data_IF_409104475257
#
_entry.id   IF_409104475257
#
_cell.length_a   1.000
_cell.length_b   1.000
_cell.length_c   1.000
_cell.angle_alpha   90.00
_cell.angle_beta   90.00
_cell.angle_gamma   90.00
#
_symmetry.space_group_name_H-M   'P 1'
#
loop_
_entity.id
_entity.type
_entity.pdbx_description
1 polymer ?
#
# COMPACT_ATOMS: atom_id res chain seq x y z
N UNK A 1 -47.30 -7.15 -17.59
CA UNK A 1 -46.89 -6.01 -17.87
C UNK A 1 -45.77 -6.30 -16.83
N UNK A 2 -44.67 -7.24 -16.71
CA UNK A 2 -43.95 -7.63 -15.33
C UNK A 2 -43.09 -6.34 -15.12
N UNK A 3 -42.90 -6.08 -13.47
CA UNK A 3 -41.86 -5.47 -13.38
C UNK A 3 -40.37 -5.77 -13.16
N UNK A 4 -39.96 -5.45 -14.31
CA UNK A 4 -38.24 -5.10 -14.14
C UNK A 4 -38.09 -4.28 -12.61
N UNK A 5 -37.44 -5.20 -12.25
CA UNK A 5 -36.80 -4.89 -10.72
C UNK A 5 -35.42 -4.53 -11.08
N UNK A 6 -35.53 -3.05 -11.28
CA UNK A 6 -33.73 -2.78 -11.38
C UNK A 6 -33.02 -3.50 -10.32
N UNK A 7 -32.15 -4.59 -10.23
CA UNK A 7 -31.02 -5.08 -9.80
C UNK A 7 -30.14 -3.61 -9.29
N UNK A 8 -30.62 -3.21 -8.31
CA UNK A 8 -29.83 -1.98 -7.52
C UNK A 8 -28.17 -3.13 -7.54
N UNK A 9 -27.20 -2.51 -8.40
CA UNK A 9 -26.06 -2.83 -7.99
C UNK A 9 -25.87 -2.93 -6.74
N UNK A 10 -25.62 -4.02 -6.09
CA UNK A 10 -25.79 -4.47 -4.48
C UNK A 10 -23.57 -3.84 -4.93
N UNK A 11 -23.00 -3.15 -4.45
CA UNK A 11 -21.30 -3.10 -4.37
C UNK A 11 -21.24 -3.58 -3.36
N UNK A 12 -21.73 -3.78 -2.69
CA UNK A 12 -21.17 -4.61 -1.40
C UNK A 12 -21.19 -5.97 -1.46
N UNK A 13 -19.80 -6.71 -1.03
CA UNK A 13 -19.69 -8.10 -0.80
C UNK A 13 -19.87 -8.74 0.99
N UNK A 14 -20.35 -10.16 0.86
CA UNK A 14 -21.15 -10.44 2.15
C UNK A 14 -19.91 -10.93 2.35
N UNK A 15 -18.90 -10.74 3.48
CA UNK A 15 -17.85 -11.68 3.80
C UNK A 15 -17.72 -12.41 5.13
N UNK A 16 -19.13 -12.24 5.69
CA UNK A 16 -19.29 -12.91 6.77
C UNK A 16 -20.21 -14.16 6.38
N UNK A 17 -20.94 -14.59 5.74
CA UNK A 17 -22.29 -15.42 5.61
C UNK A 17 -21.70 -16.29 3.54
N UNK A 18 -21.13 -15.41 3.28
CA UNK A 18 -21.03 -15.96 1.59
C UNK A 18 -20.02 -16.64 1.97
N UNK A 19 -19.80 -17.49 0.64
CA UNK A 19 -18.96 -18.17 0.00
C UNK A 19 -17.38 -17.82 0.06
N UNK A 20 -16.11 -17.79 1.15
CA UNK A 20 -15.21 -17.59 1.47
C UNK A 20 -14.31 -17.29 0.60
N UNK A 21 -14.30 -18.62 -0.48
CA UNK A 21 -13.44 -18.36 -1.47
C UNK A 21 -13.74 -17.31 -2.72
N UNK A 22 -15.06 -17.02 -3.03
CA UNK A 22 -15.63 -16.67 -3.89
C UNK A 22 -16.03 -14.90 -3.49
N UNK A 23 -15.92 -15.10 -2.41
CA UNK A 23 -16.25 -13.59 -1.73
C UNK A 23 -14.80 -12.54 -1.61
N UNK A 24 -14.17 -13.56 -1.35
CA UNK A 24 -12.30 -13.32 -1.10
C UNK A 24 -11.73 -12.45 -2.87
N UNK A 25 -12.22 -13.65 -3.32
CA UNK A 25 -11.97 -13.38 -5.32
C UNK A 25 -12.54 -11.76 -5.64
N UNK A 26 -14.19 -12.07 -5.49
CA UNK A 26 -14.57 -10.84 -5.98
C UNK A 26 -14.68 -9.46 -5.39
N UNK A 27 -14.23 -9.49 -3.44
CA UNK A 27 -13.61 -8.30 -3.23
C UNK A 27 -11.98 -7.77 -3.45
N UNK A 28 -11.19 -8.73 -3.64
CA UNK A 28 -9.89 -8.64 -4.05
C UNK A 28 -9.89 -7.99 -5.89
N UNK A 29 -10.50 -8.45 -6.31
CA UNK A 29 -10.23 -8.48 -8.06
C UNK A 29 -10.59 -6.72 -8.20
N UNK A 30 -11.77 -5.55 -7.41
CA UNK A 30 -11.13 -4.08 -7.26
C UNK A 30 -9.91 -3.83 -7.02
N UNK A 31 -9.70 -4.71 -6.04
CA UNK A 31 -8.63 -3.87 -4.98
C UNK A 31 -6.96 -4.12 -6.01
N UNK A 32 -6.99 -4.92 -7.14
CA UNK A 32 -6.34 -5.39 -7.86
C UNK A 32 -5.96 -4.19 -8.88
N UNK A 33 -6.99 -4.09 -9.38
CA UNK A 33 -7.68 -3.28 -10.26
C UNK A 33 -7.39 -1.90 -9.96
N UNK A 34 -7.37 -1.52 -8.64
CA UNK A 34 -6.82 -0.33 -8.38
C UNK A 34 -5.70 0.02 -8.37
N UNK A 35 -4.66 -0.84 -7.51
CA UNK A 35 -3.41 -1.23 -7.82
C UNK A 35 -2.71 -0.78 -8.97
N UNK A 36 -3.46 -1.55 -10.09
CA UNK A 36 -2.78 -1.08 -11.61
C UNK A 36 -3.00 0.30 -11.93
N UNK A 37 -4.30 0.42 -12.01
CA UNK A 37 -4.74 1.99 -12.04
C UNK A 37 -3.98 3.01 -11.40
N UNK A 38 -3.78 3.03 -9.95
CA UNK A 38 -2.64 3.92 -9.22
C UNK A 38 -1.10 3.80 -9.81
N UNK A 39 -0.64 2.23 -10.55
CA UNK A 39 0.37 2.63 -10.75
C UNK A 39 0.50 3.01 -12.03
N UNK A 40 -0.31 2.74 -13.12
CA UNK A 40 -0.53 3.52 -14.14
C UNK A 40 -0.85 5.26 -14.22
N UNK A 41 -1.52 5.70 -13.24
CA UNK A 41 -1.54 6.92 -13.77
C UNK A 41 0.16 7.47 -12.56
N UNK A 42 0.52 7.00 -11.91
CA UNK A 42 1.87 7.31 -11.34
C UNK A 42 2.92 7.66 -12.16
N UNK A 43 2.85 6.56 -13.21
CA UNK A 43 3.50 6.29 -14.70
C UNK A 43 3.47 7.47 -15.62
N UNK A 44 2.23 7.96 -16.08
CA UNK A 44 1.79 8.77 -16.83
C UNK A 44 2.25 10.01 -16.29
N UNK A 45 1.35 10.65 -15.02
CA UNK A 45 2.30 11.65 -14.11
C UNK A 45 3.85 12.20 -14.40
N UNK A 46 4.30 11.13 -14.05
CA UNK A 46 6.25 10.91 -14.23
C UNK A 46 6.53 11.26 -16.23
N UNK A 47 5.56 10.31 -17.07
CA UNK A 47 6.10 11.03 -18.28
C UNK A 47 5.89 12.54 -18.49
N UNK A 48 4.65 12.49 -17.91
CA UNK A 48 4.11 14.47 -18.45
C UNK A 48 4.98 15.21 -17.58
N UNK A 49 6.14 14.93 -16.59
CA UNK A 49 6.89 15.83 -16.10
C UNK A 49 8.26 15.66 -17.34
N UNK A 50 8.55 14.38 -17.48
CA UNK A 50 10.04 14.49 -17.72
C UNK A 50 9.57 14.65 -19.18
N UNK A 51 8.97 14.77 -20.04
CA UNK A 51 8.48 15.10 -21.46
C UNK A 51 8.24 16.64 -21.39
N UNK A 52 7.73 17.44 -20.90
CA UNK A 52 7.40 18.87 -20.88
C UNK A 52 8.20 19.74 -20.07
N UNK A 53 8.90 18.88 -19.07
CA UNK A 53 9.52 20.30 -17.68
C UNK A 53 11.07 19.71 -17.95
N UNK A 54 11.30 18.30 -18.26
CA UNK A 54 12.89 17.62 -18.61
C UNK A 54 13.50 16.75 -17.69
N UNK A 55 14.77 16.58 -17.63
CA UNK A 55 14.93 15.48 -16.60
C UNK A 55 15.77 16.15 -15.09
N UNK A 56 15.98 17.35 -14.95
CA UNK A 56 16.14 17.93 -13.97
C UNK A 56 15.09 18.00 -13.00
N UNK A 57 13.54 18.37 -13.88
CA UNK A 57 12.63 18.52 -12.72
C UNK A 57 12.01 16.80 -12.43
N UNK A 58 12.27 15.65 -13.36
CA UNK A 58 12.12 14.52 -12.85
C UNK A 58 13.03 14.32 -11.56
N UNK A 59 14.35 14.70 -12.04
CA UNK A 59 15.42 14.19 -10.94
C UNK A 59 15.18 14.71 -9.13
N UNK A 60 14.39 15.55 -9.39
CA UNK A 60 13.86 16.88 -8.40
C UNK A 60 12.66 15.59 -7.97
N UNK A 61 11.40 15.54 -8.34
CA UNK A 61 10.52 14.70 -8.26
C UNK A 61 11.19 13.37 -7.99
N UNK A 62 12.09 12.72 -7.90
CA UNK A 62 12.59 11.19 -7.71
C UNK A 62 13.52 11.32 -6.62
N UNK A 63 14.15 12.68 -6.14
CA UNK A 63 14.58 12.93 -4.86
C UNK A 63 14.13 13.31 -3.63
N UNK A 64 12.14 13.61 -4.07
CA UNK A 64 11.64 13.01 -2.65
C UNK A 64 10.45 11.94 -2.62
N UNK A 65 11.27 10.93 -2.92
CA UNK A 65 10.14 10.05 -3.03
C UNK A 65 10.12 9.14 -1.45
N UNK A 66 11.61 9.17 -1.12
CA UNK A 66 12.14 8.74 0.18
C UNK A 66 11.15 9.44 1.70
N UNK A 67 11.47 10.61 0.94
CA UNK A 67 10.41 11.50 2.17
C UNK A 67 8.65 10.92 1.66
N UNK A 68 8.11 11.42 0.75
CA UNK A 68 6.61 11.03 0.64
C UNK A 68 6.90 9.12 0.73
N UNK A 69 7.37 8.39 0.42
CA UNK A 69 7.01 6.90 1.09
C UNK A 69 7.62 7.14 2.63
N UNK A 70 8.19 7.52 2.74
CA UNK A 70 7.79 8.07 4.62
C UNK A 70 6.67 8.92 5.49
N UNK A 71 6.64 9.65 4.98
CA UNK A 71 5.10 10.87 5.46
C UNK A 71 3.87 10.58 4.88
N UNK A 72 3.90 10.05 3.17
CA UNK A 72 2.31 9.16 3.35
C UNK A 72 2.10 8.22 3.54
N UNK A 73 3.37 7.12 3.63
CA UNK A 73 3.36 5.86 3.81
C UNK A 73 2.70 5.55 4.86
N UNK A 74 3.10 6.55 6.00
CA UNK A 74 2.97 6.30 6.78
C UNK A 74 1.73 6.74 7.59
N UNK A 75 1.08 7.83 7.02
CA UNK A 75 -0.65 8.22 6.94
C UNK A 75 -1.19 6.97 6.09
N UNK A 76 -1.25 6.80 4.85
CA UNK A 76 -1.82 5.51 4.85
C UNK A 76 -1.96 4.32 5.64
N UNK A 77 -0.83 4.12 6.08
CA UNK A 77 -0.67 2.78 7.44
C UNK A 77 -1.52 3.44 8.00
N UNK A 78 -1.94 4.21 9.20
CA UNK A 78 -2.75 4.72 10.00
C UNK A 78 -4.19 4.57 9.59
N UNK A 79 -4.25 5.15 8.08
CA UNK A 79 -5.61 4.66 7.46
C UNK A 79 -6.21 3.70 7.53
N UNK A 80 -5.30 2.84 6.85
CA UNK A 80 -5.59 1.44 7.11
C UNK A 80 -5.65 0.96 8.29
N UNK A 81 -4.74 0.96 9.36
CA UNK A 81 -5.33 0.81 10.82
C UNK A 81 -6.34 0.63 11.50
N UNK A 82 -7.25 1.87 11.17
CA UNK A 82 -8.36 2.39 11.92
C UNK A 82 -9.20 1.91 10.83
N UNK A 83 -9.27 2.03 9.61
CA UNK A 83 -10.19 0.38 8.63
C UNK A 83 -10.42 -0.56 9.15
N UNK A 84 -9.30 -1.57 10.02
CA UNK A 84 -9.54 -2.70 10.17
C UNK A 84 -9.98 -2.87 11.55
N UNK A 85 -10.17 -1.16 12.27
CA UNK A 85 -11.16 -1.57 14.05
C UNK A 85 -12.47 -1.33 13.28
N UNK A 86 -12.81 -0.74 12.41
CA UNK A 86 -14.06 -0.21 12.07
C UNK A 86 -14.89 -1.56 11.20
N UNK A 87 -14.18 -2.11 10.49
CA UNK A 87 -14.49 -3.77 10.02
C UNK A 87 -14.56 -4.61 10.84
N UNK A 88 -14.19 -4.83 11.95
CA UNK A 88 -14.11 -5.24 13.19
C UNK A 88 -15.67 -5.39 14.05
N UNK A 89 -15.91 -3.81 14.45
CA UNK A 89 -16.87 -3.13 14.64
C UNK A 89 -17.90 -3.72 13.96
N UNK A 90 -18.20 -3.52 12.51
CA UNK A 90 -19.35 -3.70 11.35
C UNK A 90 -19.42 -5.56 11.34
N UNK A 91 -18.32 -5.83 12.07
CA UNK A 91 -18.56 -7.49 12.05
C UNK A 91 -18.88 -8.25 12.79
N UNK A 92 -19.32 -7.03 14.16
CA UNK A 92 -20.04 -7.46 15.28
C UNK A 92 -21.41 -7.40 15.37
N UNK A 93 -21.72 -6.60 14.17
CA UNK A 93 -23.01 -6.20 14.14
C UNK A 93 -23.96 -5.01 15.20
N UNK A 94 -22.96 -4.32 15.57
CA UNK A 94 -23.19 -3.13 16.85
C UNK A 94 -22.74 -1.66 15.81
N UNK A 95 -23.94 -1.49 15.86
CA UNK A 95 -24.21 0.10 14.68
C UNK A 95 -23.46 1.00 15.41
N UNK A 96 -23.56 0.76 16.93
CA UNK A 96 -23.28 2.03 17.83
C UNK A 96 -21.91 2.49 17.97
N UNK A 97 -20.96 1.12 17.93
CA UNK A 97 -19.68 0.44 17.88
C UNK A 97 -19.15 1.55 16.36
N UNK A 98 -19.98 0.45 15.80
CA UNK A 98 -19.31 1.08 14.43
C UNK A 98 -19.41 2.60 14.02
N UNK A 99 -20.64 3.23 14.13
CA UNK A 99 -20.53 4.76 14.29
C UNK A 99 -19.23 5.10 14.91
N UNK A 100 -19.14 5.23 16.27
CA UNK A 100 -18.20 5.39 17.48
C UNK A 100 -16.83 5.29 16.66
N UNK A 101 -16.60 4.18 15.95
CA UNK A 101 -15.38 3.77 15.20
C UNK A 101 -14.95 4.41 14.13
N UNK A 102 -16.16 4.79 13.38
CA UNK A 102 -16.02 6.03 12.37
C UNK A 102 -15.60 7.44 12.91
N UNK A 103 -15.93 7.87 14.11
CA UNK A 103 -16.70 9.11 14.34
C UNK A 103 -14.62 9.16 14.99
N UNK A 104 -14.37 8.37 15.59
CA UNK A 104 -13.17 8.31 16.19
C UNK A 104 -11.94 8.19 15.26
N UNK A 105 -11.94 7.25 14.36
CA UNK A 105 -11.16 7.69 13.67
C UNK A 105 -10.89 8.81 12.28
N UNK A 106 -12.46 9.68 12.40
CA UNK A 106 -11.80 11.09 11.73
C UNK A 106 -11.24 11.64 12.71
N UNK A 107 -11.54 11.70 13.74
CA UNK A 107 -10.90 12.64 14.82
C UNK A 107 -9.51 11.90 14.91
N UNK A 108 -9.28 11.13 15.03
CA UNK A 108 -7.55 10.47 14.73
C UNK A 108 -7.07 11.20 13.25
N UNK A 109 -7.66 10.48 12.58
CA UNK A 109 -7.30 11.27 11.25
C UNK A 109 -6.95 12.52 11.13
N UNK A 110 -7.82 13.48 11.44
CA UNK A 110 -7.31 15.22 11.50
C UNK A 110 -6.29 15.24 11.93
N UNK A 111 -6.38 14.72 13.45
CA UNK A 111 -4.56 15.25 14.33
C UNK A 111 -3.71 14.55 13.84
N UNK A 112 -3.71 13.51 13.29
CA UNK A 112 -2.62 12.46 12.33
C UNK A 112 -1.92 13.71 11.52
N UNK A 113 -3.04 14.12 10.87
CA UNK A 113 -2.62 14.86 9.49
C UNK A 113 -2.04 16.30 9.66
N UNK A 114 -2.77 16.74 10.22
CA UNK A 114 -2.05 18.04 11.48
C UNK A 114 -0.83 17.74 11.83
N UNK A 115 -0.48 16.73 12.54
CA UNK A 115 0.27 16.55 13.39
C UNK A 115 1.90 16.56 12.14
N UNK A 116 1.34 15.69 11.17
CA UNK A 116 2.07 15.21 9.98
C UNK A 116 2.49 16.45 9.13
N UNK A 117 1.65 17.15 9.34
CA UNK A 117 2.19 18.19 8.25
C UNK A 117 2.81 19.25 8.88
N UNK A 118 3.03 19.90 10.31
CA UNK A 118 3.39 20.66 11.19
C UNK A 118 5.06 19.94 10.96
N UNK A 119 4.89 18.54 11.34
CA UNK A 119 6.23 18.06 11.30
C UNK A 119 7.06 17.87 10.15
N UNK A 120 6.04 17.44 9.07
CA UNK A 120 6.71 17.72 7.67
C UNK A 120 7.41 19.05 7.11
N UNK A 121 6.13 20.02 7.14
CA UNK A 121 6.85 21.24 7.13
C UNK A 121 8.04 21.50 7.63
N UNK A 122 8.23 21.44 8.83
CA UNK A 122 9.46 22.33 9.90
C UNK A 122 10.62 21.26 9.28
N UNK A 123 10.63 19.49 9.44
CA UNK A 123 11.50 18.88 8.61
C UNK A 123 11.76 18.83 7.38
N UNK A 124 11.19 19.53 6.27
CA UNK A 124 11.47 19.35 5.24
C UNK A 124 12.47 19.91 4.44
N UNK A 125 13.16 20.69 4.56
CA UNK A 125 13.99 21.32 4.28
C UNK A 125 15.71 20.85 4.37
N UNK A 126 15.55 20.40 6.45
CA UNK A 126 16.56 19.48 6.46
C UNK A 126 16.87 18.03 5.82
N UNK A 127 15.80 17.79 5.80
CA UNK A 127 15.49 16.00 5.19
C UNK A 127 16.15 15.98 3.66
N UNK A 128 15.70 16.85 2.70
CA UNK A 128 16.30 16.89 1.46
C UNK A 128 17.83 17.37 1.73
N UNK A 129 18.24 18.11 2.34
CA UNK A 129 19.81 18.00 2.33
C UNK A 129 20.07 16.76 3.06
N UNK A 130 19.67 15.83 4.07
CA UNK A 130 20.12 14.71 4.51
C UNK A 130 20.46 13.72 3.25
N UNK A 131 19.53 13.61 2.51
CA UNK A 131 19.47 12.93 1.26
C UNK A 131 20.47 13.06 0.61
N UNK A 132 20.75 14.40 0.82
CA UNK A 132 22.29 14.89 -0.02
C UNK A 132 21.40 15.18 -1.72
N UNK A 133 20.31 15.89 -1.57
CA UNK A 133 19.43 16.61 -2.89
C UNK A 133 20.60 17.47 -3.29
N UNK A 134 20.94 17.66 -4.92
CA UNK A 134 21.69 18.25 -5.70
C UNK A 134 21.09 19.48 -5.56
N UNK A 135 21.99 20.46 -5.33
CA UNK A 135 21.41 22.09 -5.08
C UNK A 135 20.80 22.76 -6.35
N UNK A 136 20.78 22.47 -7.21
CA UNK A 136 20.38 22.27 -8.90
C UNK A 136 18.92 22.43 -8.69
N UNK A 137 18.76 21.17 -8.04
CA UNK A 137 17.23 20.84 -8.46
C UNK A 137 16.28 21.18 -6.82
N UNK A 138 17.16 21.59 -5.69
CA UNK A 138 16.47 21.41 -4.63
C UNK A 138 14.96 22.17 -4.28
N UNK A 139 15.44 23.30 -5.03
CA UNK A 139 14.37 24.34 -5.06
C UNK A 139 13.31 23.79 -5.83
N UNK A 140 13.11 23.14 -6.70
CA UNK A 140 12.12 22.78 -7.33
C UNK A 140 11.47 20.85 -6.31
N UNK A 141 12.23 20.60 -5.97
CA UNK A 141 12.16 19.53 -5.26
C UNK A 141 11.63 19.65 -3.82
N UNK A 142 11.64 21.05 -2.79
CA UNK A 142 11.26 21.42 -1.82
C UNK A 142 10.00 22.01 -2.44
N UNK A 143 9.36 22.40 -3.56
CA UNK A 143 8.43 23.05 -4.38
C UNK A 143 7.41 21.94 -4.57
N UNK A 144 8.04 20.80 -4.77
CA UNK A 144 6.75 19.66 -4.93
C UNK A 144 6.37 18.93 -3.98
N UNK A 145 7.70 18.65 -2.97
CA UNK A 145 7.34 18.24 -1.96
C UNK A 145 6.27 18.74 -0.93
N UNK A 146 6.25 19.90 -0.82
CA UNK A 146 5.51 21.20 -0.06
C UNK A 146 4.18 21.32 0.01
N UNK A 147 3.86 20.97 -1.48
CA UNK A 147 2.44 21.05 -1.30
C UNK A 147 1.80 19.41 -0.96
N UNK A 148 2.52 18.17 -1.16
CA UNK A 148 2.09 16.82 -1.29
C UNK A 148 1.98 16.85 0.24
N UNK A 149 3.00 17.98 1.42
CA UNK A 149 2.83 17.42 2.68
C UNK A 149 1.95 18.55 3.37
N UNK A 150 1.80 19.89 2.91
CA UNK A 150 0.90 20.97 3.01
C UNK A 150 -0.58 20.06 3.03
N UNK A 151 -0.68 19.83 2.42
CA UNK A 151 -2.06 18.86 1.94
C UNK A 151 -2.02 17.50 2.10
N UNK A 152 -1.34 16.60 2.97
CA UNK A 152 -1.26 15.18 3.51
C UNK A 152 -2.84 14.58 3.83
N UNK A 153 -3.56 15.80 4.71
CA UNK A 153 -5.06 15.44 4.81
C UNK A 153 -5.79 14.85 4.12
N UNK A 154 -5.18 15.77 2.95
CA UNK A 154 -6.46 15.25 1.21
C UNK A 154 -6.07 13.63 0.90
N UNK A 155 -5.00 13.12 1.24
CA UNK A 155 -4.78 11.32 0.70
C UNK A 155 -5.23 11.21 1.87
N UNK A 156 -4.74 11.08 3.28
CA UNK A 156 -5.14 10.88 4.61
C UNK A 156 -6.80 10.59 4.45
N UNK A 157 -7.41 11.59 4.35
CA UNK A 157 -9.13 11.67 3.82
C UNK A 157 -9.08 10.50 2.82
N UNK A 158 -9.04 10.58 1.93
CA UNK A 158 -9.13 9.60 0.55
C UNK A 158 -9.06 8.04 1.42
N UNK A 159 -7.73 7.79 1.94
CA UNK A 159 -7.57 6.73 1.98
C UNK A 159 -8.54 6.16 3.41
N UNK A 160 -8.83 6.71 4.04
CA UNK A 160 -9.54 6.47 5.15
C UNK A 160 -11.20 6.31 4.93
N UNK A 161 -11.65 6.90 3.77
CA UNK A 161 -13.06 6.68 3.27
C UNK A 161 -13.09 5.55 2.41
N UNK A 162 -12.31 5.16 2.05
CA UNK A 162 -11.81 4.00 0.95
C UNK A 162 -11.54 2.77 2.02
N UNK A 163 -10.73 3.22 2.71
CA UNK A 163 -11.24 1.94 4.06
C UNK A 163 -12.14 1.88 4.88
N UNK A 164 -12.86 2.93 4.89
CA UNK A 164 -14.40 2.60 5.76
C UNK A 164 -15.17 2.04 4.57
N UNK A 165 -15.59 2.35 3.37
CA UNK A 165 -16.32 1.78 2.31
C UNK A 165 -15.65 0.38 2.28
N UNK A 166 -14.47 -0.14 2.32
CA UNK A 166 -14.17 -1.42 2.07
C UNK A 166 -14.26 -2.42 3.73
N UNK A 167 -14.16 -1.84 4.75
CA UNK A 167 -14.70 -2.12 5.96
C UNK A 167 -16.08 -2.84 6.20
N UNK A 168 -16.45 -2.04 5.42
CA UNK A 168 -18.71 -2.76 5.18
C UNK A 168 -18.71 -3.58 4.10
N UNK A 169 -17.25 -4.28 3.19
CA UNK A 169 -17.67 -5.01 2.41
C UNK A 169 -17.79 -4.23 0.77
N UNK A 170 -17.52 -2.83 0.98
CA UNK A 170 -17.58 -2.15 -0.51
C UNK A 170 -16.55 -2.21 -1.09
N UNK A 171 -15.01 -2.28 -1.85
CA UNK A 171 -14.38 -2.72 -2.68
C UNK A 171 -14.61 -1.96 -3.83
N UNK A 172 -15.41 -1.89 -4.61
CA UNK A 172 -15.97 -1.15 -6.08
C UNK A 172 -15.55 0.05 -5.89
N UNK A 173 -16.30 1.06 -4.90
CA UNK A 173 -16.37 2.08 -5.16
C UNK A 173 -15.57 3.15 -4.79
N UNK A 174 -14.43 2.41 -4.01
CA UNK A 174 -13.28 3.26 -3.88
C UNK A 174 -12.73 3.32 -5.32
N UNK A 175 -12.23 2.38 -6.28
CA UNK A 175 -11.91 1.98 -7.06
C UNK A 175 -12.46 3.14 -8.26
N UNK A 176 -13.75 3.13 -8.28
CA UNK A 176 -14.46 4.39 -9.33
C UNK A 176 -14.09 5.53 -8.60
N UNK A 177 -13.83 5.79 -7.84
CA UNK A 177 -13.64 7.42 -7.94
C UNK A 177 -11.56 7.40 -7.74
N UNK A 178 -11.31 6.46 -7.68
CA UNK A 178 -10.00 6.13 -7.80
C UNK A 178 -9.68 6.61 -9.35
N UNK A 179 -10.50 5.92 -10.28
CA UNK A 179 -9.93 5.96 -11.80
C UNK A 179 -10.82 7.40 -11.81
N UNK A 180 -11.96 8.13 -11.99
CA UNK A 180 -12.20 9.25 -11.31
C UNK A 180 -11.53 10.16 -11.44
N UNK A 181 -10.72 9.94 -10.47
CA UNK A 181 -9.64 10.87 -9.96
C UNK A 181 -8.13 10.95 -10.77
N UNK A 182 -7.91 9.68 -10.90
CA UNK A 182 -6.69 9.50 -12.07
C UNK A 182 -6.58 10.40 -13.48
N UNK A 183 -7.96 9.68 -14.14
CA UNK A 183 -8.46 10.94 -15.05
C UNK A 183 -7.95 12.20 -15.29
N UNK A 184 -8.96 12.83 -13.98
CA UNK A 184 -8.85 14.21 -13.58
C UNK A 184 -7.55 14.63 -13.35
N UNK A 185 -6.65 13.53 -13.03
CA UNK A 185 -4.99 13.97 -12.41
C UNK A 185 -4.09 14.64 -13.94
N UNK A 186 -4.43 13.62 -14.83
CA UNK A 186 -3.72 13.56 -15.84
C UNK A 186 -4.22 15.19 -16.53
N UNK A 187 -5.35 15.19 -16.30
CA UNK A 187 -6.18 16.26 -17.38
C UNK A 187 -5.52 17.52 -16.61
N UNK A 188 -5.25 17.63 -15.05
CA UNK A 188 -4.86 18.63 -14.41
C UNK A 188 -2.90 18.95 -14.58
N UNK A 189 -2.96 17.82 -15.21
CA UNK A 189 -0.95 17.77 -14.96
C UNK A 189 -0.85 18.41 -16.04
N UNK A 190 -1.27 17.86 -17.40
CA UNK A 190 -1.55 18.29 -18.65
C UNK A 190 -1.54 19.94 -18.71
N UNK A 191 -3.05 20.61 -18.08
CA UNK A 191 -3.28 22.23 -17.95
C UNK A 191 -2.15 22.19 -17.01
N UNK A 192 -1.37 22.30 -15.78
CA UNK A 192 -0.90 23.31 -14.90
C UNK A 192 0.16 23.49 -15.50
N UNK A 193 0.88 22.41 -16.14
CA UNK A 193 2.34 22.24 -16.49
C UNK A 193 2.62 22.59 -17.60
N UNK A 194 1.92 22.51 -18.75
CA UNK A 194 1.91 23.42 -19.98
C UNK A 194 1.33 24.47 -20.41
N UNK A 195 -0.29 25.10 -19.74
CA UNK A 195 -1.28 25.98 -19.90
C UNK A 195 -0.43 27.11 -18.78
N UNK A 196 -0.37 26.55 -18.12
CA UNK A 196 -0.42 27.44 -16.78
C UNK A 196 0.84 27.52 -16.70
N UNK A 197 1.93 26.88 -16.78
CA UNK A 197 3.63 27.06 -16.44
C UNK A 197 3.80 26.95 -14.87
N UNK A 198 3.25 26.15 -14.31
CA UNK A 198 3.51 26.12 -13.16
C UNK A 198 5.09 24.87 -12.65
N UNK A 199 5.49 24.46 -13.91
CA UNK A 199 6.56 23.55 -13.24
C UNK A 199 5.97 22.45 -12.30
N UNK A 200 6.79 21.56 -11.71
CA UNK A 200 6.91 20.50 -10.79
C UNK A 200 5.78 20.75 -9.88
N UNK A 201 5.22 22.10 -9.69
CA UNK A 201 4.29 22.35 -7.99
C UNK A 201 3.09 21.86 -8.88
N UNK A 202 2.70 22.30 -10.24
CA UNK A 202 1.87 21.74 -11.09
C UNK A 202 1.17 20.60 -10.83
N UNK A 203 2.39 19.55 -11.20
CA UNK A 203 1.83 18.22 -10.69
C UNK A 203 1.46 18.19 -9.18
N UNK A 204 2.15 18.55 -8.53
CA UNK A 204 1.88 18.37 -6.90
C UNK A 204 0.18 18.69 -6.42
N UNK A 205 0.18 19.98 -7.16
CA UNK A 205 -1.41 20.74 -6.88
C UNK A 205 -2.19 19.76 -8.07
N UNK A 206 -2.23 19.26 -9.31
CA UNK A 206 -3.03 18.37 -9.59
C UNK A 206 -3.11 16.84 -8.62
N UNK A 207 -2.42 16.25 -8.06
CA UNK A 207 -2.45 15.67 -7.56
C UNK A 207 -3.48 15.85 -6.12
N UNK A 208 -3.57 16.53 -5.44
CA UNK A 208 -3.85 17.20 -4.36
C UNK A 208 -5.69 17.42 -4.99
N UNK A 209 -5.60 18.21 -6.09
CA UNK A 209 -7.04 18.65 -6.38
C UNK A 209 -7.73 16.98 -6.77
N UNK A 210 -7.39 16.59 -7.48
CA UNK A 210 -7.73 14.74 -8.14
C UNK A 210 -8.12 13.88 -6.78
N UNK A 211 -7.07 14.08 -6.03
CA UNK A 211 -7.19 13.53 -5.02
C UNK A 211 -8.64 14.03 -3.97
N UNK A 212 -8.61 15.10 -3.75
CA UNK A 212 -9.34 16.27 -2.60
C UNK A 212 -11.05 15.97 -3.72
N UNK A 213 -10.93 15.81 -4.97
CA UNK A 213 -12.31 15.45 -5.73
C UNK A 213 -12.77 13.89 -5.88
N UNK A 214 -11.67 12.46 -5.35
CA UNK A 214 -12.25 11.30 -4.71
C UNK A 214 -13.03 11.42 -3.22
N UNK A 215 -12.37 12.62 -2.45
CA UNK A 215 -12.89 12.40 -1.09
C UNK A 215 -14.15 13.06 -1.04
N UNK A 216 -14.48 14.19 -2.05
CA UNK A 216 -15.53 14.79 -1.84
C UNK A 216 -16.90 13.48 -3.03
N UNK A 217 -16.35 12.64 -3.74
CA UNK A 217 -17.27 11.78 -4.19
C UNK A 217 -17.26 10.46 -3.29
N UNK A 218 -16.54 10.20 -2.44
CA UNK A 218 -16.76 8.91 -1.25
C UNK A 218 -17.72 9.97 -0.23
N UNK A 219 -17.79 11.08 0.08
CA UNK A 219 -18.32 11.64 1.28
C UNK A 219 -20.25 11.50 0.63
N UNK A 220 -20.27 11.76 -0.67
CA UNK A 220 -21.29 12.00 -1.62
C UNK A 220 -21.71 10.88 -1.73
N UNK A 221 -21.27 9.35 -1.36
CA UNK A 221 -21.66 8.30 -1.78
C UNK A 221 -22.25 8.10 -0.19
N UNK A 222 -20.99 8.02 0.41
CA UNK A 222 -21.89 7.69 2.20
C UNK A 222 -22.46 8.50 2.41
N UNK A 223 -22.96 9.30 2.16
CA UNK A 223 -23.82 10.46 2.89
C UNK A 223 -25.51 9.84 1.91
N UNK A 224 -25.00 9.39 0.46
CA UNK A 224 -26.29 8.51 -0.31
C UNK A 224 -26.78 7.24 -0.21
N UNK A 225 -25.61 6.64 0.46
CA UNK A 225 -25.76 5.09 -0.67
C UNK A 225 -25.13 4.33 1.22
N UNK A 226 -24.41 4.61 2.08
CA UNK A 226 -23.94 3.98 3.16
C UNK A 226 -24.13 5.14 4.24
N UNK A 227 -25.03 5.04 5.23
CA UNK A 227 -25.73 5.63 6.10
C UNK A 227 -25.01 5.25 7.71
N UNK A 228 -24.89 3.75 7.39
CA UNK A 228 -24.37 3.26 8.67
C UNK A 228 -22.72 3.43 8.81
N UNK A 229 -22.16 4.50 7.95
CA UNK A 229 -20.96 4.90 8.28
C UNK A 229 -20.83 6.44 8.51
N UNK A 230 -22.19 7.04 8.76
CA UNK A 230 -22.74 8.28 8.95
C UNK A 230 -22.73 8.31 10.36
N UNK A 231 -21.45 8.90 11.92
CA UNK A 231 -21.68 9.16 12.58
C UNK A 231 -22.77 10.23 13.24
N UNK A 232 -23.35 10.44 14.25
CA UNK A 232 -23.97 11.51 14.81
C UNK A 232 -23.84 12.25 15.64
N UNK A 233 -23.74 13.28 16.67
CA UNK A 233 -22.73 14.02 17.10
C UNK A 233 -22.93 13.03 18.98
N UNK A 234 -23.83 12.40 18.84
CA UNK A 234 -23.54 11.49 20.12
C UNK A 234 -22.50 10.31 20.09
N UNK A 235 -21.59 10.04 18.46
CA UNK A 235 -20.96 9.00 18.71
C UNK A 235 -19.40 9.78 18.69
N UNK A 236 -19.16 10.68 18.90
CA UNK A 236 -18.17 11.87 19.24
C UNK A 236 -17.69 11.62 20.73
N UNK A 237 -18.32 10.46 21.61
CA UNK A 237 -17.58 10.65 22.53
C UNK A 237 -16.51 9.55 23.17
N UNK A 238 -15.64 9.83 23.89
CA UNK A 238 -14.58 9.48 24.11
C UNK A 238 -14.62 8.67 24.43
N UNK A 239 -14.23 7.25 23.96
CA UNK A 239 -14.15 5.99 24.55
C UNK A 239 -12.78 5.72 24.59
N UNK A 240 -11.94 5.51 25.58
CA UNK A 240 -10.95 5.14 25.72
C UNK A 240 -10.20 3.43 25.32
N UNK A 241 -10.67 3.01 25.09
CA UNK A 241 -10.74 1.67 24.80
C UNK A 241 -10.49 1.35 23.32
N UNK A 242 -11.50 1.93 22.56
CA UNK A 242 -11.69 2.20 21.50
C UNK A 242 -10.73 2.98 20.49
N UNK A 243 -10.46 3.93 21.51
CA UNK A 243 -9.23 4.96 20.80
C UNK A 243 -7.54 4.67 21.12
N UNK A 244 -7.60 3.44 22.02
CA UNK A 244 -6.52 2.81 22.58
C UNK A 244 -6.32 1.63 21.44
N UNK A 245 -7.40 0.93 21.15
CA UNK A 245 -7.28 0.13 20.03
C UNK A 245 -7.30 0.54 18.96
N UNK A 246 -8.06 1.50 18.08
CA UNK A 246 -7.52 2.78 16.84
C UNK A 246 -6.23 3.01 16.67
N UNK A 247 -5.64 3.78 17.60
CA UNK A 247 -4.18 4.29 17.84
C UNK A 247 -3.14 3.09 17.54
N UNK A 248 -3.01 1.97 18.19
CA UNK A 248 -2.56 1.35 18.76
C UNK A 248 -2.65 0.22 17.17
N UNK A 249 -3.35 0.26 16.95
CA UNK A 249 -3.69 -0.44 15.42
C UNK A 249 -2.92 0.32 14.23
N UNK A 250 -3.41 1.61 14.40
CA UNK A 250 -3.04 2.79 13.08
C UNK A 250 -1.58 2.95 13.28
N UNK A 251 -0.98 2.95 14.68
CA UNK A 251 0.10 3.31 14.36
C UNK A 251 1.54 2.27 13.90
N UNK A 252 0.66 0.65 14.75
CA UNK A 252 1.27 -0.06 14.24
C UNK A 252 1.72 -0.55 12.95
N UNK A 253 0.75 -0.56 11.96
CA UNK A 253 0.62 -0.62 10.56
C UNK A 253 1.70 1.08 9.86
N UNK A 254 1.36 2.30 10.49
CA UNK A 254 1.76 3.49 9.96
C UNK A 254 3.93 2.82 10.62
N UNK A 255 4.24 2.35 11.46
CA UNK A 255 5.52 2.23 11.77
C UNK A 255 5.71 1.02 10.72
N UNK A 256 4.99 -0.12 10.90
CA UNK A 256 5.66 -0.99 9.92
C UNK A 256 5.83 -0.39 7.96
N UNK A 257 5.35 0.39 8.09
CA UNK A 257 5.55 1.09 6.53
C UNK A 257 6.51 1.57 6.63
N UNK A 258 6.88 2.34 7.36
CA UNK A 258 8.21 3.49 8.05
C UNK A 258 9.34 2.64 8.05
N UNK A 259 9.35 1.30 8.70
CA UNK A 259 10.74 0.43 8.93
C UNK A 259 10.47 -0.13 7.36
N UNK A 260 9.78 -0.49 6.89
CA UNK A 260 10.07 -1.74 5.85
C UNK A 260 10.51 -0.07 4.42
N UNK A 261 9.87 0.69 4.50
CA UNK A 261 10.45 1.79 3.63
C UNK A 261 11.56 2.53 4.07
N UNK A 262 12.45 2.40 5.20
CA UNK A 262 14.06 2.88 5.58
C UNK A 262 14.53 1.68 5.17
N UNK A 263 14.34 0.25 5.32
CA UNK A 263 14.74 -1.15 4.99
C UNK A 263 15.12 -1.46 3.86
N UNK A 264 14.29 -0.25 2.70
CA UNK A 264 14.09 -0.90 1.49
C UNK A 264 15.44 0.71 0.93
N UNK A 265 15.29 1.73 1.53
CA UNK A 265 16.16 2.58 1.17
C UNK A 265 17.63 2.21 1.84
N UNK A 266 18.31 1.35 2.78
CA UNK A 266 19.30 0.96 3.31
C UNK A 266 20.01 -0.34 1.85
N UNK A 267 19.01 -1.09 1.68
CA UNK A 267 19.16 -2.01 0.71
C UNK A 267 19.67 -1.24 -0.50
N UNK A 268 18.74 -0.04 -0.89
CA UNK A 268 19.18 0.48 -2.41
C UNK A 268 21.36 1.10 -2.29
N UNK A 269 21.30 1.75 -0.97
CA UNK A 269 22.77 2.55 -0.74
C UNK A 269 23.59 0.84 -0.69
N UNK A 270 23.42 -0.31 -0.79
CA UNK A 270 24.23 -1.47 -0.96
C UNK A 270 24.46 -1.82 -2.13
N UNK A 271 23.58 -1.71 -2.85
CA UNK A 271 22.80 -2.00 -4.19
C UNK A 271 23.58 -0.50 -5.59
N UNK A 272 23.65 0.24 -4.94
CA UNK A 272 24.49 1.50 -5.68
C UNK A 272 26.06 1.28 -5.43
N UNK A 273 26.81 0.23 -4.51
CA UNK A 273 27.98 0.32 -4.49
C UNK A 273 28.60 -0.69 -5.49
N UNK A 274 27.65 -1.52 -6.19
CA UNK A 274 27.73 -2.30 -6.69
C UNK A 274 27.92 -1.74 -8.68
N UNK A 275 28.21 -0.61 -9.01
CA UNK A 275 28.21 -0.08 -10.41
C UNK A 275 26.86 -0.03 -11.18
N UNK A 276 27.12 0.75 -11.86
CA UNK A 276 25.62 1.02 -12.51
C UNK A 276 24.63 0.16 -13.46
N UNK A 277 25.51 -0.50 -14.11
CA UNK A 277 24.98 -1.44 -14.63
C UNK A 277 24.38 -2.72 -14.05
N UNK A 278 24.77 -2.88 -12.96
CA UNK A 278 24.33 -3.89 -11.59
C UNK A 278 22.37 -3.07 -11.52
N UNK A 279 23.05 -1.83 -10.83
CA UNK A 279 21.73 -1.12 -10.75
C UNK A 279 20.65 -0.72 -11.32
N UNK A 280 21.53 -0.66 -13.04
CA UNK A 280 20.16 -0.73 -14.41
C UNK A 280 19.21 -2.12 -14.13
N UNK A 281 19.85 -3.05 -14.45
CA UNK A 281 19.38 -4.47 -14.35
C UNK A 281 18.60 -4.66 -13.35
N UNK A 282 18.96 -4.50 -11.88
CA UNK A 282 18.07 -4.14 -10.71
C UNK A 282 16.89 -3.48 -10.86
N UNK A 283 16.98 -2.32 -11.17
CA UNK A 283 15.70 -1.27 -11.29
C UNK A 283 15.00 -2.33 -12.29
N UNK A 284 15.05 -2.49 -13.77
CA UNK A 284 14.29 -2.54 -14.59
C UNK A 284 13.15 -4.17 -13.80
N UNK A 285 14.53 -5.02 -13.03
CA UNK A 285 13.91 -6.62 -12.54
C UNK A 285 12.97 -5.68 -11.23
N UNK A 286 13.15 -4.66 -10.59
CA UNK A 286 11.73 -4.23 -9.24
C UNK A 286 10.60 -3.95 -10.06
N UNK A 287 10.77 -2.91 -11.08
CA UNK A 287 9.28 -2.48 -11.81
C UNK A 287 8.66 -3.59 -12.00
N UNK A 288 9.22 -4.91 -12.47
CA UNK A 288 8.65 -5.98 -12.80
C UNK A 288 8.07 -7.01 -11.53
N UNK A 289 8.63 -7.04 -10.26
CA UNK A 289 8.53 -7.25 -9.12
C UNK A 289 7.34 -6.63 -8.69
N UNK A 290 6.91 -5.24 -9.23
CA UNK A 290 6.21 -4.25 -8.33
C UNK A 290 4.80 -5.13 -8.57
N UNK A 291 4.86 -5.28 -10.30
CA UNK A 291 3.66 -5.30 -11.11
C UNK A 291 2.90 -6.99 -10.55
N UNK A 292 4.20 -7.99 -10.67
CA UNK A 292 4.08 -9.43 -9.85
C UNK A 292 3.42 -9.59 -8.68
N UNK A 293 3.92 -8.60 -7.50
CA UNK A 293 3.34 -8.35 -6.18
C UNK A 293 1.81 -7.63 -6.03
N UNK A 294 1.50 -7.29 -7.54
CA UNK A 294 0.06 -6.70 -7.48
C UNK A 294 -1.18 -7.07 -6.67
N UNK A 295 -1.22 -8.79 -7.27
CA UNK A 295 -2.17 -9.82 -7.17
C UNK A 295 -2.30 -10.03 -5.77
N UNK A 296 -1.00 -10.17 -5.19
CA UNK A 296 -0.63 -11.15 -3.69
C UNK A 296 -1.26 -9.83 -2.40
N UNK A 297 -0.73 -8.31 -2.98
CA UNK A 297 -1.17 -7.43 -2.04
C UNK A 297 -2.47 -6.99 -1.91
N UNK A 298 -3.67 -7.08 -3.16
CA UNK A 298 -4.63 -6.93 -3.28
C UNK A 298 -5.42 -8.03 -1.90
N UNK A 299 -4.95 -9.77 -1.96
CA UNK A 299 -5.70 -10.50 -1.51
C UNK A 299 -5.26 -10.17 -0.13
N UNK A 300 -4.24 -9.88 0.39
CA UNK A 300 -3.43 -9.31 1.47
C UNK A 300 -4.51 -8.44 2.46
N UNK A 301 -5.22 -7.09 1.38
CA UNK A 301 -6.04 -6.36 1.49
C UNK A 301 -7.27 -7.11 2.02
N UNK A 302 -7.94 -7.83 1.29
CA UNK A 302 -9.01 -8.64 1.40
C UNK A 302 -9.07 -9.50 2.30
N UNK A 303 -7.92 -10.38 2.50
CA UNK A 303 -7.71 -11.36 3.87
C UNK A 303 -8.20 -10.41 5.19
N UNK A 304 -7.30 -9.16 5.12
CA UNK A 304 -7.04 -7.98 6.48
C UNK A 304 -8.84 -7.85 6.90
N UNK A 305 -9.16 -7.45 5.76
CA UNK A 305 -10.61 -6.94 5.57
C UNK A 305 -11.82 -8.16 6.24
N UNK A 306 -11.52 -9.33 5.68
CA UNK A 306 -12.67 -10.60 5.90
C UNK A 306 -12.12 -11.06 7.34
N UNK A 307 -11.09 -11.05 7.07
CA UNK A 307 -10.51 -11.36 8.65
C UNK A 307 -10.94 -11.06 10.04
N UNK A 308 -11.26 -9.17 9.96
CA UNK A 308 -11.77 -8.45 10.54
C UNK A 308 -12.67 -8.42 11.20
N UNK A 309 -13.93 -8.54 10.11
CA UNK A 309 -15.21 -9.06 9.84
C UNK A 309 -15.73 -9.84 10.74
N UNK A 310 -14.40 -10.95 10.33
CA UNK A 310 -15.63 -12.28 10.70
C UNK A 310 -14.98 -12.33 12.18
N UNK A 311 -13.85 -11.96 12.30
CA UNK A 311 -13.38 -11.51 13.96
C UNK A 311 -14.18 -11.02 14.79
N UNK A 312 -14.73 -10.15 14.45
CA UNK A 312 -16.06 -8.92 15.30
C UNK A 312 -17.21 -10.32 15.41
N UNK A 313 -17.29 -10.93 14.16
CA UNK A 313 -18.61 -12.28 13.82
C UNK A 313 -18.16 -12.91 14.91
N UNK A 314 -17.03 -13.04 15.52
CA UNK A 314 -16.65 -14.23 15.90
C UNK A 314 -16.54 -15.55 15.71
N UNK A 315 -16.67 -15.62 14.26
CA UNK A 315 -16.20 -16.89 13.13
C UNK A 315 -15.05 -17.41 13.01
N UNK A 316 -14.13 -17.71 14.12
CA UNK A 316 -12.80 -18.42 13.92
C UNK A 316 -12.65 -19.15 13.10
N UNK A 317 -13.14 -20.30 12.76
CA UNK A 317 -13.50 -21.09 11.46
C UNK A 317 -13.60 -20.85 9.70
N UNK A 318 -13.74 -19.51 9.81
CA UNK A 318 -14.13 -18.77 8.52
C UNK A 318 -12.69 -18.26 8.41
N UNK A 319 -12.10 -17.68 10.08
CA UNK A 319 -11.31 -17.33 9.33
C UNK A 319 -9.65 -17.84 9.11
N UNK A 320 -9.80 -19.32 9.69
CA UNK A 320 -8.63 -20.13 9.23
C UNK A 320 -8.90 -20.73 7.86
N UNK A 321 -10.01 -20.67 7.41
CA UNK A 321 -10.57 -21.32 6.40
C UNK A 321 -10.60 -20.63 5.36
N UNK A 322 -10.28 -19.21 5.43
CA UNK A 322 -9.93 -18.11 4.41
C UNK A 322 -8.37 -17.83 4.24
N UNK A 323 -7.90 -18.31 4.99
CA UNK A 323 -6.32 -17.90 5.00
C UNK A 323 -5.71 -19.22 4.27
N UNK A 324 -6.27 -20.07 4.49
CA UNK A 324 -6.35 -21.79 3.39
C UNK A 324 -6.55 -21.37 2.51
N UNK A 325 -7.61 -20.70 2.02
CA UNK A 325 -7.94 -20.49 0.41
C UNK A 325 -6.65 -19.51 -0.38
N UNK A 326 -6.22 -18.58 0.85
CA UNK A 326 -5.54 -17.57 0.43
C UNK A 326 -3.90 -17.73 0.25
N UNK A 327 -3.58 -18.64 1.11
CA UNK A 327 -2.28 -19.53 0.69
C UNK A 327 -2.24 -20.53 -0.94
N UNK A 328 -3.13 -20.96 -0.70
CA UNK A 328 -3.89 -21.72 -2.13
C UNK A 328 -3.37 -21.19 -3.34
N UNK A 329 -4.44 -19.83 -3.43
CA UNK A 329 -3.99 -18.53 -4.02
C UNK A 329 -2.72 -18.02 -4.46
N UNK A 330 -1.91 -18.13 -3.15
CA UNK A 330 -0.73 -16.98 -3.68
C UNK A 330 0.38 -18.32 -4.08
N UNK A 331 0.00 -19.52 -3.53
CA UNK A 331 1.46 -20.25 -4.28
C UNK A 331 0.38 -21.20 -5.90
N UNK A 332 -0.39 -20.69 -6.22
CA UNK A 332 -0.69 -21.11 -7.38
C UNK A 332 -0.78 -19.63 -8.52
N UNK A 333 -1.06 -18.52 -7.42
CA UNK A 333 -0.35 -17.37 -8.60
C UNK A 333 0.57 -17.56 -8.26
N UNK A 334 1.49 -17.69 -7.53
CA UNK A 334 3.26 -17.92 -7.33
C UNK A 334 3.96 -19.09 -8.68
N UNK A 335 3.02 -19.86 -8.95
CA UNK A 335 3.17 -20.89 -9.70
C UNK A 335 3.00 -20.46 -11.24
N UNK A 336 2.13 -19.40 -11.45
CA UNK A 336 1.70 -18.73 -12.77
C UNK A 336 2.92 -17.54 -12.99
N UNK A 337 3.31 -16.78 -11.72
CA UNK A 337 4.18 -16.07 -12.48
C UNK A 337 5.67 -16.11 -12.65
N UNK A 338 6.22 -17.49 -11.46
CA UNK A 338 7.44 -18.05 -12.04
C UNK A 338 7.09 -18.50 -13.49
N UNK A 339 6.13 -19.70 -13.94
CA UNK A 339 6.45 -19.62 -15.03
C UNK A 339 6.54 -18.64 -16.10
N UNK A 340 5.54 -17.18 -15.75
CA UNK A 340 5.73 -16.23 -17.17
C UNK A 340 6.86 -15.93 -16.93
N UNK A 341 7.63 -15.64 -16.06
CA UNK A 341 9.40 -14.99 -15.74
C UNK A 341 9.94 -16.13 -16.48
N UNK A 342 10.23 -17.21 -16.05
CA UNK A 342 10.88 -18.62 -17.17
C UNK A 342 10.64 -18.37 -17.95
N UNK A 343 9.95 -18.15 -19.06
CA UNK A 343 9.38 -18.51 -19.96
C UNK A 343 9.43 -16.93 -21.17
N UNK A 344 9.28 -15.78 -20.13
CA UNK A 344 9.83 -14.68 -20.95
C UNK A 344 10.19 -13.17 -20.20
N UNK A 345 11.06 -13.24 -19.34
CA UNK A 345 11.48 -12.51 -18.48
C UNK A 345 12.59 -12.01 -19.19
N UNK A 346 13.24 -12.57 -20.30
CA UNK A 346 14.81 -11.89 -20.46
C UNK A 346 14.02 -10.08 -21.79
N UNK A 347 12.92 -11.13 -22.27
CA UNK A 347 11.76 -10.09 -23.50
C UNK A 347 11.39 -8.62 -22.37
N UNK A 348 10.59 -9.21 -21.02
CA UNK A 348 10.33 -8.84 -20.38
C UNK A 348 11.46 -7.50 -19.81
N UNK A 349 12.50 -7.85 -19.12
CA UNK A 349 13.21 -7.02 -19.04
C UNK A 349 14.04 -6.12 -19.93
N UNK A 350 14.28 -6.58 -21.46
CA UNK A 350 14.34 -6.01 -22.39
C UNK A 350 13.52 -4.72 -22.83
N UNK A 351 12.24 -5.19 -22.66
CA UNK A 351 10.94 -4.49 -22.40
C UNK A 351 11.06 -2.98 -22.23
N UNK A 352 11.28 -3.48 -20.30
CA UNK A 352 11.51 -1.84 -19.21
C UNK A 352 12.63 -1.49 -19.32
N UNK A 353 13.84 -1.93 -19.37
CA UNK A 353 15.35 -1.55 -19.60
C UNK A 353 15.17 -0.36 -20.75
N UNK A 354 14.94 -0.70 -22.13
CA UNK A 354 14.89 -0.30 -22.81
C UNK A 354 16.59 -0.53 -23.15
N UNK A 355 17.48 -1.70 -22.86
CA UNK A 355 18.79 -1.54 -22.77
C UNK A 355 19.30 -2.90 -23.76
N UNK A 356 20.50 -2.44 -24.15
CA UNK A 356 20.89 -2.91 -25.34
C UNK A 356 22.51 -3.85 -24.95
N UNK A 357 22.53 -3.79 -24.25
CA UNK A 357 23.74 -4.37 -23.04
C UNK A 357 23.57 -5.45 -22.19
N UNK A 358 24.37 -6.59 -22.43
CA UNK A 358 24.47 -8.15 -22.40
C UNK A 358 23.83 -8.25 -20.44
N UNK A 359 25.05 -7.29 -19.78
CA UNK A 359 25.46 -7.32 -18.09
C UNK A 359 23.88 -6.85 -17.33
N UNK A 360 23.21 -5.59 -18.27
CA UNK A 360 22.11 -5.21 -17.52
C UNK A 360 20.90 -6.32 -17.67
N UNK A 361 21.07 -6.63 -18.80
CA UNK A 361 19.56 -7.84 -19.67
C UNK A 361 19.87 -9.37 -18.36
N UNK A 362 21.07 -9.42 -17.81
CA UNK A 362 21.20 -10.88 -17.19
C UNK A 362 21.29 -10.50 -16.24
N UNK A 363 21.33 -9.59 -15.38
CA UNK A 363 21.51 -9.28 -13.44
C UNK A 363 19.79 -9.11 -13.64
N UNK A 364 19.20 -8.37 -14.58
CA UNK A 364 17.73 -8.02 -14.59
C UNK A 364 17.06 -9.31 -14.32
N UNK A 365 16.91 -10.35 -15.18
CA UNK A 365 17.25 -12.00 -15.99
C UNK A 365 17.25 -12.49 -14.51
N UNK A 366 18.41 -12.49 -13.53
CA UNK A 366 19.39 -13.24 -12.85
C UNK A 366 18.08 -13.05 -11.49
N UNK A 367 17.79 -11.76 -11.15
CA UNK A 367 16.86 -11.46 -10.25
C UNK A 367 15.93 -12.01 -10.13
N UNK A 368 14.58 -11.73 -11.71
CA UNK A 368 13.68 -12.37 -11.46
C UNK A 368 13.39 -14.26 -11.28
N UNK A 369 14.61 -14.63 -12.23
CA UNK A 369 14.52 -15.95 -12.01
C UNK A 369 14.13 -16.83 -10.85
N UNK A 370 15.44 -15.99 -9.97
CA UNK A 370 15.92 -16.82 -8.59
C UNK A 370 14.70 -16.34 -7.30
N UNK A 371 14.18 -15.12 -7.49
CA UNK A 371 13.10 -14.78 -6.64
C UNK A 371 11.81 -14.94 -7.06
N UNK A 372 11.81 -15.14 -8.33
CA UNK A 372 9.99 -15.79 -8.89
C UNK A 372 9.52 -17.03 -8.00
N UNK A 373 10.49 -18.00 -7.68
CA UNK A 373 9.68 -18.76 -6.57
C UNK A 373 9.30 -18.54 -5.18
N UNK A 374 10.31 -17.73 -4.98
CA UNK A 374 9.97 -17.06 -3.51
C UNK A 374 8.40 -16.10 -3.10
N UNK A 375 7.83 -15.86 -4.33
CA UNK A 375 6.45 -15.14 -4.21
C UNK A 375 5.72 -16.05 -3.74
N UNK A 376 5.95 -17.08 -3.45
CA UNK A 376 4.74 -18.67 -2.36
C UNK A 376 4.96 -18.41 -1.06
N UNK A 377 6.00 -17.87 -1.08
CA UNK A 377 6.46 -17.66 0.69
C UNK A 377 6.02 -15.90 1.01
N UNK A 378 6.42 -14.94 -0.12
CA UNK A 378 6.02 -13.76 0.10
C UNK A 378 4.93 -13.20 0.31
N UNK A 379 3.87 -13.96 -0.66
CA UNK A 379 2.50 -14.22 -0.62
C UNK A 379 1.71 -14.85 0.79
N UNK A 380 2.05 -16.02 1.16
CA UNK A 380 2.45 -16.44 2.65
C UNK A 380 2.03 -15.58 3.66
N UNK A 381 3.94 -15.02 3.64
CA UNK A 381 4.06 -13.93 4.71
C UNK A 381 3.22 -13.19 4.61
N UNK A 382 2.44 -12.14 3.52
CA UNK A 382 1.71 -11.02 3.46
C UNK A 382 0.28 -11.41 4.17
N UNK A 383 -0.30 -12.65 3.71
CA UNK A 383 -1.23 -12.81 4.18
C UNK A 383 -1.44 -13.16 5.26
N UNK A 384 -1.00 -14.02 6.07
CA UNK A 384 -0.31 -14.12 7.42
C UNK A 384 -0.19 -13.06 8.15
N UNK A 385 0.47 -11.62 7.97
CA UNK A 385 0.82 -10.58 8.43
C UNK A 385 -0.79 -9.61 8.85
N UNK A 386 -1.37 -9.81 7.49
CA UNK A 386 -2.34 -9.18 7.57
C UNK A 386 -3.66 -9.80 8.34
N UNK A 387 -3.97 -10.95 7.72
CA UNK A 387 -4.40 -11.50 9.39
C UNK A 387 -4.39 -11.97 10.21
N UNK A 388 -3.22 -11.72 10.75
CA UNK A 388 -2.81 -11.24 12.46
C UNK A 388 -3.33 -9.86 12.69
N UNK A 389 -3.33 -8.72 12.13
CA UNK A 389 -3.57 -7.62 12.09
C UNK A 389 -4.89 -7.54 11.80
N UNK A 390 -5.62 -8.16 11.26
CA UNK A 390 -7.24 -8.09 11.09
C UNK A 390 -8.01 -8.73 12.53
N UNK A 391 -7.09 -9.63 13.16
CA UNK A 391 -7.58 -10.76 14.15
C UNK A 391 -7.06 -9.56 15.83
N UNK A 392 -6.42 -8.42 15.32
CA UNK A 392 -6.01 -7.17 16.60
C UNK A 392 -4.91 -7.18 16.77
N UNK A 393 -3.84 -8.43 16.41
CA UNK A 393 -2.57 -8.48 16.71
C UNK A 393 -1.87 -6.84 16.34
N UNK A 394 -1.40 -6.14 16.96
CA UNK A 394 -0.56 -5.08 16.62
C UNK A 394 0.96 -5.04 16.83
N UNK A 395 1.89 -5.75 17.71
CA UNK A 395 3.14 -6.30 17.83
C UNK A 395 3.66 -7.43 16.75
N UNK A 396 2.86 -8.02 16.68
CA UNK A 396 3.89 -9.29 15.85
C UNK A 396 3.68 -8.99 14.40
N UNK A 397 2.99 -8.50 14.18
CA UNK A 397 2.96 -7.97 12.26
C UNK A 397 4.20 -7.06 12.20
N UNK A 398 4.18 -6.09 13.69
CA UNK A 398 5.44 -4.88 13.21
C UNK A 398 6.86 -5.15 13.57
N UNK A 399 6.91 -6.48 14.72
CA UNK A 399 8.20 -7.50 15.00
C UNK A 399 8.82 -8.05 13.36
N UNK A 400 7.61 -8.60 12.52
CA UNK A 400 8.29 -9.42 11.39
C UNK A 400 8.92 -8.08 10.48
N UNK A 401 8.00 -6.64 10.67
CA UNK A 401 9.28 -5.61 9.61
C UNK A 401 10.43 -4.68 10.43
N UNK A 402 10.51 -5.41 11.68
CA UNK A 402 11.53 -5.40 12.49
C UNK A 402 13.09 -6.47 12.13
N UNK A 403 12.28 -7.39 11.82
CA UNK A 403 13.26 -8.73 11.20
C UNK A 403 13.84 -8.25 9.87
N UNK A 404 12.78 -7.51 8.98
CA UNK A 404 13.05 -7.02 7.90
C UNK A 404 14.17 -6.07 7.73
N UNK A 405 14.03 -5.16 8.79
CA UNK A 405 14.93 -3.77 8.31
C UNK A 405 16.23 -4.82 9.20
N UNK A 406 16.69 -5.27 9.91
CA UNK A 406 17.67 -5.83 10.56
C UNK A 406 18.68 -6.75 9.64
N UNK A 407 17.41 -7.30 9.00
CA UNK A 407 18.20 -8.41 7.61
C UNK A 407 18.90 -7.87 7.18
N UNK A 408 18.15 -6.75 6.10
CA UNK A 408 18.34 -6.21 5.40
C UNK A 408 19.94 -5.43 5.75
N UNK A 409 19.77 -4.29 7.00
CA UNK A 409 21.39 -4.52 7.45
C UNK A 409 22.34 -5.47 7.62
N UNK A 410 22.25 -6.37 8.00
CA UNK A 410 22.70 -7.13 7.96
C UNK A 410 23.36 -7.88 6.65
N UNK A 411 22.83 -8.01 6.22
CA UNK A 411 22.85 -8.04 4.14
C UNK A 411 24.18 -7.15 3.07
N UNK A 412 23.48 -6.20 4.10
CA UNK A 412 24.11 -4.66 3.62
C UNK A 412 25.47 -4.44 4.10
N UNK A 413 25.79 -4.80 5.28
CA UNK A 413 27.26 -4.68 6.07
C UNK A 413 27.92 -5.99 5.85
N UNK A 414 26.99 -7.18 6.00
CA UNK A 414 28.52 -8.10 5.52
C UNK A 414 28.44 -9.21 4.19
N UNK A 415 27.17 -8.94 4.06
CA UNK A 415 26.97 -10.46 2.87
C UNK A 415 27.27 -9.49 1.51
N UNK A 416 26.56 -8.31 0.96
CA UNK A 416 26.99 -7.65 0.33
C UNK A 416 28.26 -7.40 -0.46
N UNK A 417 29.29 -7.08 0.35
CA UNK A 417 30.55 -6.84 0.34
C UNK A 417 31.35 -8.43 -0.08
N UNK A 418 30.91 -9.24 0.31
CA UNK A 418 31.29 -10.54 -0.43
C UNK A 418 30.84 -11.37 -1.25
N UNK A 419 29.43 -11.49 -1.25
CA UNK A 419 28.80 -12.12 -2.34
C UNK A 419 28.45 -10.92 -3.74
N UNK A 420 28.48 -9.74 -3.36
CA UNK A 420 27.98 -8.40 -4.61
C UNK A 420 26.78 -9.02 -4.63
N UNK A 421 26.00 -9.06 -6.38
CA UNK A 421 24.85 -8.39 -6.41
C UNK A 421 24.09 -10.05 -6.30
N UNK A 422 24.61 -11.28 -5.95
CA UNK A 422 24.05 -11.99 -5.53
C UNK A 422 23.60 -12.51 -3.83
N UNK A 423 24.02 -11.67 -2.91
CA UNK A 423 23.49 -11.10 -1.76
C UNK A 423 22.25 -10.18 -1.82
N UNK A 424 22.16 -9.17 -3.27
CA UNK A 424 20.94 -8.28 -3.31
C UNK A 424 20.14 -8.86 -3.84
N UNK A 425 20.30 -10.35 -4.40
CA UNK A 425 19.36 -11.31 -4.96
C UNK A 425 19.09 -12.29 -3.52
N UNK A 426 19.55 -12.55 -2.96
CA UNK A 426 19.00 -13.47 -1.70
C UNK A 426 18.38 -13.16 -0.43
N UNK A 427 19.26 -11.03 -0.61
CA UNK A 427 18.32 -10.73 0.30
C UNK A 427 17.01 -10.74 0.94
N UNK A 428 16.31 -10.55 0.11
CA UNK A 428 14.53 -10.33 0.52
C UNK A 428 14.27 -11.91 0.80
N UNK A 429 14.50 -13.12 -0.21
CA UNK A 429 13.98 -14.53 -0.11
C UNK A 429 14.36 -14.83 0.89
N UNK A 430 15.11 -14.60 1.14
CA UNK A 430 15.70 -15.76 3.15
C UNK A 430 14.86 -14.70 4.05
N UNK A 431 15.09 -12.90 4.33
CA UNK A 431 14.54 -12.84 4.93
C UNK A 431 13.04 -13.02 4.89
N UNK A 432 12.23 -13.13 3.83
CA UNK A 432 10.97 -13.51 3.77
C UNK A 432 10.76 -14.88 4.45
N UNK A 433 11.36 -15.78 4.21
CA UNK A 433 11.62 -17.14 4.92
C UNK A 433 11.27 -17.01 6.12
N UNK A 434 12.71 -16.49 6.82
CA UNK A 434 12.28 -16.16 8.59
C UNK A 434 11.16 -15.68 9.08
N UNK A 435 10.95 -14.53 7.84
CA UNK A 435 9.10 -13.78 8.27
C UNK A 435 7.93 -14.51 8.27
N UNK A 436 7.98 -15.68 7.56
CA UNK A 436 7.43 -16.47 7.04
C UNK A 436 7.07 -17.41 8.49
N UNK A 437 7.80 -17.69 8.55
CA UNK A 437 8.23 -18.88 9.99
C UNK A 437 7.39 -18.27 10.96
N UNK A 438 7.99 -16.51 11.64
CA UNK A 438 7.88 -16.24 12.53
C UNK A 438 6.00 -15.81 12.40
N UNK A 439 5.99 -15.19 11.33
CA UNK A 439 4.11 -14.54 11.26
C UNK A 439 3.23 -16.32 11.49
N UNK A 440 3.41 -17.47 10.84
CA UNK A 440 2.63 -18.61 10.42
C UNK A 440 2.41 -19.03 12.36
N UNK A 441 4.43 -19.21 12.76
CA UNK A 441 3.94 -19.15 14.11
C UNK A 441 2.77 -18.69 14.71
N UNK A 442 3.39 -17.26 14.90
CA UNK A 442 2.14 -16.51 15.59
C UNK A 442 0.59 -16.91 15.50
N UNK A 443 0.50 -16.89 14.31
CA UNK A 443 -0.75 -17.23 13.93
C UNK A 443 -1.39 -18.15 14.26
N UNK A 444 -0.79 -19.15 14.28
CA UNK A 444 -1.37 -20.79 14.66
C UNK A 444 -1.32 -20.81 16.16
N UNK A 445 -0.17 -19.95 16.96
CA UNK A 445 -0.32 -20.19 18.42
C UNK A 445 -0.81 -18.89 19.25
N UNK A 446 -1.54 -18.61 18.44
CA UNK A 446 -2.42 -17.32 19.26
C UNK A 446 -3.82 -17.54 19.80
N UNK A 447 -3.82 -17.29 20.98
CA UNK A 447 -4.57 -18.07 21.64
C UNK A 447 -6.35 -17.57 20.91
N UNK A 448 -6.69 -16.79 21.00
CA UNK A 448 -8.01 -16.67 19.99
C UNK A 448 -7.97 -17.50 18.74
N UNK A 449 -7.23 -17.67 18.02
CA UNK A 449 -7.01 -18.76 16.64
C UNK A 449 -7.27 -20.38 17.67
N UNK A 450 -6.13 -20.66 18.64
CA UNK A 450 -5.53 -21.64 18.99
C UNK A 450 -7.01 -22.61 19.99
N UNK A 451 -7.65 -21.74 20.29
CA UNK A 451 -8.94 -22.18 21.75
C UNK A 451 -9.93 -22.34 20.61
N UNK A 452 -10.68 -23.70 20.85
CA UNK A 452 -11.50 -24.14 20.43
C UNK A 452 -12.78 -23.59 20.94
#
# INVERSE_FOLDING_TARGET
>A
MDSIKRKSFNANVDLIHGPIFKSLIIFALPLFISNIFQQLYNTVDTMIVGNFLGDASLAAIGSCTSIYDLLVGFALGIGNGLAIVTARSFGSKDEKLLKKSVASSLVIGIVVSIGLTLIGLIFLQPLLHLLNTPANIIDEAYSYIFFIVLFIIVMFAYNLCAGLMRAIGNSVMPLVFLVVSSVLNIILDLVFITLLNMGVQGAAVATVISQGTSVILCIIYMFKKTPLLLPKKEHFEVDKDLYKELLGQGFSMGFMNCIVSAGSVILQYGINNLGYLIIAGHTAARKLYMFFNMPFTAMALAISTFVSQNKGANQKDRIKQALRYAYIYDIVGAMIVTCIILLFVSSLVKLISGASKEVVLHNGTLYLTIVGPFYAVLGILMQTRYALQGIGQKLLPLISSVIEFFGKIIFVIFLIPRFQYMAVIFCEPVIWCVMTVQLVYSFYHNPYIKNN
#
